data_IF_080413318859
#
_entry.id   IF_080413318859
#
_cell.length_a   1.000
_cell.length_b   1.000
_cell.length_c   1.000
_cell.angle_alpha   90.00
_cell.angle_beta   90.00
_cell.angle_gamma   90.00
#
_symmetry.space_group_name_H-M   'P 1'
#
loop_
_entity.id
_entity.type
_entity.pdbx_description
1 polymer ?
#
# COMPACT_ATOMS: atom_id res chain seq x y z
N UNK A 1 -12.78 -11.34 -49.30
CA UNK A 1 -13.23 -11.61 -48.12
C UNK A 1 -12.07 -10.89 -46.84
N UNK A 2 -12.75 -9.92 -46.81
CA UNK A 2 -11.88 -8.92 -45.88
C UNK A 2 -13.04 -8.81 -45.01
N UNK A 3 -13.00 -9.40 -43.37
CA UNK A 3 -14.01 -9.66 -42.62
C UNK A 3 -13.36 -7.97 -41.10
N UNK A 4 -14.69 -7.23 -41.62
CA UNK A 4 -14.34 -6.41 -40.77
C UNK A 4 -14.57 -6.33 -39.16
N UNK A 5 -13.00 -6.03 -38.84
CA UNK A 5 -12.49 -5.84 -37.74
C UNK A 5 -13.03 -4.85 -36.75
N UNK A 6 -13.81 -5.94 -36.25
CA UNK A 6 -15.02 -5.68 -34.97
C UNK A 6 -14.18 -4.15 -33.91
N UNK A 7 -15.06 -3.09 -33.84
CA UNK A 7 -14.78 -1.77 -33.19
C UNK A 7 -15.13 -2.92 -31.92
N UNK A 8 -13.41 -2.66 -31.26
CA UNK A 8 -13.91 -3.09 -30.15
C UNK A 8 -14.70 -0.90 -29.49
N UNK A 9 -15.52 -1.40 -28.73
CA UNK A 9 -16.00 0.03 -28.13
C UNK A 9 -15.10 0.64 -27.25
N UNK A 10 -14.71 2.11 -27.39
CA UNK A 10 -13.80 2.87 -26.75
C UNK A 10 -13.56 2.78 -25.46
N UNK A 11 -13.07 2.18 -24.60
CA UNK A 11 -12.71 1.98 -22.91
C UNK A 11 -13.32 3.77 -22.63
N UNK A 12 -14.27 3.69 -21.82
CA UNK A 12 -14.90 5.40 -21.58
C UNK A 12 -14.10 5.69 -20.67
N UNK A 13 -13.38 6.74 -21.65
CA UNK A 13 -12.61 7.84 -21.03
C UNK A 13 -13.03 9.07 -19.94
N UNK A 14 -14.14 8.13 -18.68
CA UNK A 14 -14.67 9.09 -17.89
C UNK A 14 -14.76 8.20 -16.62
N UNK A 15 -14.45 7.46 -16.30
CA UNK A 15 -13.77 6.33 -15.23
C UNK A 15 -12.87 6.72 -14.94
N UNK A 16 -12.07 7.79 -14.24
CA UNK A 16 -10.71 7.72 -13.41
C UNK A 16 -11.66 7.09 -12.03
N UNK A 17 -11.90 5.93 -11.17
CA UNK A 17 -11.48 5.97 -9.81
C UNK A 17 -11.77 7.54 -9.59
N UNK A 18 -12.24 8.23 -7.77
CA UNK A 18 -12.08 9.21 -7.31
C UNK A 18 -10.52 9.32 -6.88
N UNK A 19 -9.63 10.34 -7.32
CA UNK A 19 -8.61 10.09 -6.37
C UNK A 19 -8.76 10.49 -5.15
N UNK A 20 -8.69 9.81 -4.31
CA UNK A 20 -8.99 9.51 -2.90
C UNK A 20 -8.54 10.79 -2.07
N UNK A 21 -8.98 11.60 -1.84
CA UNK A 21 -8.87 13.09 -1.65
C UNK A 21 -7.93 13.04 -0.62
N UNK A 22 -7.15 14.40 0.10
CA UNK A 22 -6.38 14.15 1.28
C UNK A 22 -6.71 14.62 2.04
N UNK A 23 -8.24 14.11 2.41
CA UNK A 23 -9.25 14.02 3.99
C UNK A 23 -9.51 13.02 4.23
N UNK A 24 -9.39 11.81 3.63
CA UNK A 24 -8.85 10.38 3.96
C UNK A 24 -7.98 10.14 5.38
N UNK A 25 -8.60 10.09 6.53
CA UNK A 25 -7.54 9.48 7.15
C UNK A 25 -7.13 7.66 6.76
N UNK A 26 -5.98 7.72 6.87
CA UNK A 26 -5.50 6.26 6.49
C UNK A 26 -6.21 4.91 7.70
N UNK A 27 -6.05 4.32 7.07
CA UNK A 27 -6.27 3.02 8.59
C UNK A 27 -4.60 3.25 8.91
N UNK A 28 -5.15 2.47 10.50
CA UNK A 28 -3.80 2.66 11.60
C UNK A 28 -2.95 1.60 10.14
N UNK A 29 -3.49 0.47 9.98
CA UNK A 29 -1.95 -0.45 9.25
C UNK A 29 -1.59 -0.04 7.83
N UNK A 30 -2.75 1.27 6.69
CA UNK A 30 -2.10 2.10 6.01
C UNK A 30 -0.92 3.36 6.50
N UNK A 31 -1.05 3.83 7.82
CA UNK A 31 -0.47 4.85 8.44
C UNK A 31 0.97 4.00 8.63
N UNK A 32 0.97 2.74 9.35
CA UNK A 32 2.17 1.64 9.70
C UNK A 32 2.88 1.37 8.53
N UNK A 33 2.48 0.95 7.36
CA UNK A 33 2.97 1.00 5.84
C UNK A 33 3.25 2.20 5.34
N UNK A 34 2.66 3.04 5.21
CA UNK A 34 3.67 4.12 4.88
C UNK A 34 4.40 4.96 5.43
N UNK A 35 4.67 4.21 6.89
CA UNK A 35 5.90 5.14 7.80
C UNK A 35 7.07 4.23 7.69
N UNK A 36 6.67 2.81 7.44
CA UNK A 36 7.65 1.91 7.13
C UNK A 36 8.44 2.05 5.83
N UNK A 37 7.47 2.36 4.47
CA UNK A 37 8.08 2.49 3.03
C UNK A 37 8.82 3.67 3.02
N UNK A 38 8.04 4.95 3.32
CA UNK A 38 8.56 6.04 3.69
C UNK A 38 10.12 5.94 4.46
N UNK A 39 10.22 5.31 5.21
CA UNK A 39 12.12 5.18 6.08
C UNK A 39 12.80 4.69 5.09
N UNK A 40 12.22 3.29 4.57
CA UNK A 40 12.95 2.59 3.56
C UNK A 40 13.81 3.19 2.28
N UNK A 41 12.34 4.20 1.66
CA UNK A 41 12.89 4.71 0.58
C UNK A 41 13.79 6.22 1.00
N UNK A 42 13.91 6.41 1.74
CA UNK A 42 14.84 8.28 2.38
C UNK A 42 15.93 7.43 2.91
N UNK A 43 16.05 6.47 4.15
CA UNK A 43 16.81 6.41 4.87
C UNK A 43 18.19 6.38 3.91
N UNK A 44 19.42 6.78 4.17
CA UNK A 44 20.67 6.27 3.43
C UNK A 44 21.21 4.69 3.42
N UNK A 45 20.99 4.65 4.93
CA UNK A 45 21.71 3.58 5.60
C UNK A 45 20.66 2.15 4.98
N UNK A 46 19.36 2.35 4.24
CA UNK A 46 18.54 1.51 3.85
C UNK A 46 18.88 1.21 2.29
N UNK A 47 19.07 2.50 1.87
CA UNK A 47 19.36 2.37 0.63
C UNK A 47 20.91 2.21 -0.32
N UNK A 48 21.90 1.69 1.06
CA UNK A 48 22.82 0.76 0.96
C UNK A 48 22.97 -0.62 1.26
N UNK A 49 23.11 -1.32 0.49
CA UNK A 49 22.83 -2.77 0.18
C UNK A 49 23.94 -3.21 1.28
N UNK A 50 25.13 -2.49 1.28
CA UNK A 50 26.53 -2.76 2.33
C UNK A 50 26.54 -2.78 3.50
N UNK A 51 25.33 -1.54 3.73
CA UNK A 51 25.71 -0.88 5.18
C UNK A 51 24.85 -2.24 6.20
N UNK A 52 24.29 -3.14 5.93
CA UNK A 52 23.70 -4.18 6.89
C UNK A 52 22.27 -3.43 7.57
N UNK A 53 21.74 -4.10 8.20
CA UNK A 53 20.61 -4.15 8.68
C UNK A 53 19.75 -2.77 9.37
N UNK A 54 19.06 -1.72 9.43
CA UNK A 54 18.73 -0.56 9.64
C UNK A 54 17.43 -0.52 10.40
N UNK A 55 18.01 -0.68 11.62
CA UNK A 55 17.31 -0.96 13.04
C UNK A 55 15.95 -0.45 13.10
N UNK A 56 15.83 0.88 12.45
CA UNK A 56 14.92 1.84 12.88
C UNK A 56 13.82 1.43 11.54
N UNK A 57 14.17 0.82 10.26
CA UNK A 57 13.62 0.31 9.15
C UNK A 57 12.76 -1.40 9.82
N UNK A 58 13.58 -2.11 10.74
CA UNK A 58 13.17 -3.05 11.64
C UNK A 58 12.06 -2.79 12.44
N UNK A 59 12.22 -1.88 13.34
CA UNK A 59 11.15 -1.17 14.37
C UNK A 59 9.66 -0.94 13.75
N UNK A 60 10.21 -0.32 12.58
CA UNK A 60 8.73 0.34 11.53
C UNK A 60 8.04 -1.20 10.99
N UNK A 61 8.86 -1.81 10.64
CA UNK A 61 8.41 -2.86 9.90
C UNK A 61 7.23 -3.96 10.86
N UNK A 62 8.20 -4.14 12.40
CA UNK A 62 7.45 -4.97 13.32
C UNK A 62 6.44 -4.35 13.90
N UNK A 63 6.28 -3.26 13.93
CA UNK A 63 4.91 -2.19 14.15
C UNK A 63 3.94 -2.41 12.63
N UNK A 64 4.17 -2.14 11.95
CA UNK A 64 3.54 -2.71 10.90
C UNK A 64 2.65 -4.21 10.87
N UNK A 65 3.02 -5.38 11.10
CA UNK A 65 2.59 -6.22 11.41
C UNK A 65 2.16 -6.29 12.54
N UNK A 66 1.70 -5.82 13.91
CA UNK A 66 1.78 -5.93 14.80
C UNK A 66 0.18 -5.46 15.17
N UNK A 67 0.42 -3.87 14.14
CA UNK A 67 -0.96 -3.38 14.05
C UNK A 67 -1.72 -4.13 12.60
N UNK A 68 -1.32 -5.11 11.66
CA UNK A 68 -2.28 -5.72 10.96
C UNK A 68 -2.63 -7.15 11.60
N UNK A 69 -1.63 -7.27 12.26
CA UNK A 69 -2.74 -8.58 12.87
C UNK A 69 -3.79 -7.90 13.87
N UNK A 70 -3.21 -6.83 14.82
CA UNK A 70 -4.54 -6.70 15.65
C UNK A 70 -5.94 -6.52 14.97
N UNK A 71 -5.49 -5.99 13.37
CA UNK A 71 -6.69 -5.70 12.66
C UNK A 71 -7.41 -6.80 12.33
N UNK A 72 -6.88 -7.77 11.77
CA UNK A 72 -7.40 -8.98 11.61
C UNK A 72 -7.98 -9.75 12.16
N UNK A 73 -7.25 -9.72 13.54
CA UNK A 73 -7.97 -9.65 14.78
C UNK A 73 -9.09 -9.80 15.41
N UNK A 74 -9.12 -8.18 15.03
CA UNK A 74 -10.55 -7.53 15.01
C UNK A 74 -11.97 -7.96 13.98
N UNK A 75 -11.59 -8.23 12.58
CA UNK A 75 -12.57 -8.42 11.61
C UNK A 75 -12.68 -9.78 12.17
N UNK A 76 -11.61 -10.68 12.67
CA UNK A 76 -12.18 -11.81 12.77
C UNK A 76 -13.36 -12.35 13.99
N UNK A 77 -13.14 -11.54 14.75
CA UNK A 77 -14.34 -11.80 15.82
C UNK A 77 -15.23 -10.88 15.45
N UNK A 78 -15.63 -9.95 14.32
CA UNK A 78 -16.64 -9.08 14.10
C UNK A 78 -17.84 -9.59 13.15
N UNK A 79 -16.51 -11.03 12.45
CA UNK A 79 -17.42 -11.94 11.48
C UNK A 79 -17.81 -13.37 12.46
N UNK A 80 -17.88 -13.11 14.00
CA UNK A 80 -18.34 -14.70 14.79
C UNK A 80 -19.16 -13.93 15.61
#
# INVERSE_FOLDING_TARGET
MDERRGEQPAPDRGAHPPIASAGARLSPVQEAWSSYVTHRLRCDACRDIDQGTCGESERLHRAWIDVSHGALDRIAREAN
#
